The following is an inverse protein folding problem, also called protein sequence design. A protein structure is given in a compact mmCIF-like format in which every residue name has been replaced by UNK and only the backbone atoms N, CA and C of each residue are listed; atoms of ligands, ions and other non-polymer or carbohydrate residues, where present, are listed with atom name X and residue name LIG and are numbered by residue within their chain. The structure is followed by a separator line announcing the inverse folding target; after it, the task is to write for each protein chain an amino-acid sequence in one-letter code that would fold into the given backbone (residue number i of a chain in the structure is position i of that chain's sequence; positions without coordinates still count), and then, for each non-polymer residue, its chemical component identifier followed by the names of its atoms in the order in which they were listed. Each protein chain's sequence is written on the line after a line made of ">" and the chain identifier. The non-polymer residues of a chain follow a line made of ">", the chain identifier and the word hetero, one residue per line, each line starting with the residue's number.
data_IF_535737839938
#
_entry.id   IF_535737839938
#
_cell.length_a   1.000
_cell.length_b   1.000
_cell.length_c   1.000
_cell.angle_alpha   90.00
_cell.angle_beta   90.00
_cell.angle_gamma   90.00
#
_symmetry.space_group_name_H-M   'P 1'
#
loop_
_entity.id
_entity.type
_entity.pdbx_description
1 polymer ?
#
# COMPACT_ATOMS: atom_id res chain seq x y z
N UNK A 1 26.33 -4.27 -27.42
CA UNK A 1 26.49 -3.09 -27.54
C UNK A 1 24.57 -2.94 -27.57
N UNK A 2 24.52 -2.94 -26.10
CA UNK A 2 23.88 -2.17 -25.47
C UNK A 2 22.34 -1.17 -26.41
N UNK A 3 21.25 -1.80 -25.37
CA UNK A 3 19.86 -0.96 -25.46
C UNK A 3 19.19 -1.66 -24.07
N UNK A 4 20.18 -1.04 -22.88
CA UNK A 4 19.35 -1.29 -21.45
C UNK A 4 18.91 0.15 -21.83
N UNK A 5 18.00 0.52 -20.57
CA UNK A 5 17.39 1.59 -20.34
C UNK A 5 16.55 2.51 -20.92
N UNK A 6 14.77 2.60 -20.69
CA UNK A 6 14.44 3.74 -20.76
C UNK A 6 12.85 3.41 -19.56
N UNK A 7 13.07 3.17 -18.42
CA UNK A 7 11.94 3.35 -17.60
C UNK A 7 11.38 4.79 -17.80
N UNK A 8 10.19 5.23 -18.18
CA UNK A 8 9.72 6.31 -18.84
C UNK A 8 9.73 7.22 -17.71
N UNK A 9 11.06 8.46 -18.01
CA UNK A 9 11.10 9.53 -17.04
C UNK A 9 9.59 10.26 -17.05
N UNK A 10 9.34 9.69 -15.84
CA UNK A 10 7.99 10.76 -15.54
C UNK A 10 8.79 11.76 -15.02
N UNK A 11 9.22 13.02 -15.57
CA UNK A 11 9.42 14.18 -15.74
C UNK A 11 8.19 14.97 -15.02
N UNK A 12 8.52 15.29 -13.66
CA UNK A 12 7.47 16.39 -13.33
C UNK A 12 7.91 17.23 -14.19
N UNK A 13 6.67 17.83 -15.09
CA UNK A 13 6.43 18.54 -16.11
C UNK A 13 6.06 20.03 -15.21
N UNK A 14 7.13 20.44 -14.48
CA UNK A 14 7.41 22.17 -14.51
C UNK A 14 6.52 22.67 -13.86
N UNK A 15 5.39 22.61 -13.44
CA UNK A 15 4.43 23.08 -12.51
C UNK A 15 4.52 22.62 -10.92
N UNK A 16 4.53 23.99 -9.95
CA UNK A 16 5.34 24.03 -9.12
C UNK A 16 4.45 22.84 -8.24
N UNK A 17 5.14 21.58 -7.18
CA UNK A 17 4.16 21.18 -6.56
C UNK A 17 3.65 21.37 -5.24
N UNK A 18 2.45 22.63 -5.48
CA UNK A 18 1.80 23.55 -4.63
C UNK A 18 0.60 22.91 -4.14
N UNK A 19 -0.23 21.98 -4.57
CA UNK A 19 -1.35 21.85 -3.76
C UNK A 19 -1.61 20.12 -4.50
N UNK A 20 -2.44 19.19 -3.33
CA UNK A 20 -2.92 17.94 -3.44
C UNK A 20 -4.32 18.00 -3.98
N UNK A 21 -4.58 17.41 -4.53
CA UNK A 21 -6.07 17.95 -5.65
C UNK A 21 -7.10 17.29 -4.24
N UNK A 22 -8.48 17.62 -4.46
CA UNK A 22 -9.60 17.02 -3.96
C UNK A 22 -10.79 16.64 -4.50
N UNK A 23 -10.53 15.18 -4.65
CA UNK A 23 -11.21 14.52 -5.47
C UNK A 23 -13.20 14.89 -4.90
N UNK A 24 -13.71 15.25 -6.28
CA UNK A 24 -15.29 15.50 -6.39
C UNK A 24 -15.77 14.19 -5.51
N UNK A 25 -17.25 14.66 -4.79
CA UNK A 25 -18.04 13.37 -4.49
C UNK A 25 -18.92 12.50 -5.65
N UNK A 26 -19.01 13.35 -6.89
CA UNK A 26 -19.27 13.17 -8.09
C UNK A 26 -18.66 11.99 -8.78
N UNK A 27 -17.24 11.88 -8.89
CA UNK A 27 -16.21 11.41 -9.51
C UNK A 27 -16.02 9.79 -9.70
N UNK A 28 -16.46 9.53 -10.68
CA UNK A 28 -16.46 8.02 -11.22
C UNK A 28 -15.29 6.99 -10.79
N UNK A 29 -15.59 5.92 -11.10
CA UNK A 29 -14.45 5.04 -10.57
C UNK A 29 -13.36 5.05 -11.88
N UNK A 30 -14.20 5.42 -13.12
CA UNK A 30 -13.31 5.38 -14.41
C UNK A 30 -12.43 6.69 -14.56
N UNK A 31 -12.92 7.62 -13.82
CA UNK A 31 -12.54 8.94 -13.82
C UNK A 31 -11.27 8.86 -12.99
N UNK A 32 -11.03 8.44 -11.68
CA UNK A 32 -10.54 8.24 -10.42
C UNK A 32 -9.38 7.21 -10.69
N UNK A 33 -9.74 5.88 -11.34
CA UNK A 33 -8.34 5.02 -12.07
C UNK A 33 -7.49 5.95 -13.13
N UNK A 34 -8.40 7.12 -14.14
CA UNK A 34 -7.38 7.05 -15.20
C UNK A 34 -6.31 8.17 -14.57
N UNK A 35 -7.15 9.15 -13.64
CA UNK A 35 -6.70 10.10 -12.93
C UNK A 35 -5.57 10.29 -12.07
N UNK A 36 -6.04 9.38 -11.58
CA UNK A 36 -5.36 9.37 -9.96
C UNK A 36 -4.39 8.06 -9.88
N UNK A 37 -4.95 6.88 -10.06
CA UNK A 37 -4.06 4.94 -10.46
C UNK A 37 -3.09 5.30 -11.46
N UNK A 38 -3.57 5.72 -12.51
CA UNK A 38 -2.62 5.24 -13.90
C UNK A 38 -1.41 6.15 -13.56
N UNK A 39 -1.85 7.75 -13.19
CA UNK A 39 -0.54 8.70 -13.12
C UNK A 39 0.61 8.68 -12.22
N UNK A 40 0.15 7.43 -11.11
CA UNK A 40 0.67 8.28 -10.13
C UNK A 40 0.39 9.15 -9.17
N UNK A 41 -0.89 9.80 -9.01
CA UNK A 41 -0.67 11.08 -8.27
C UNK A 41 -1.49 11.07 -7.25
N UNK A 42 -0.82 11.86 -5.69
CA UNK A 42 -1.46 11.77 -4.37
C UNK A 42 -2.69 12.92 -4.92
N UNK A 43 -4.32 12.11 -3.72
CA UNK A 43 -5.45 12.97 -3.95
C UNK A 43 -5.76 13.10 -2.40
N UNK A 44 -6.49 14.11 -2.09
CA UNK A 44 -7.69 13.58 -0.54
C UNK A 44 -9.22 13.29 -1.14
N UNK A 45 -10.01 12.36 -0.48
CA UNK A 45 -11.14 12.08 -0.95
C UNK A 45 -11.73 12.89 0.60
N UNK A 46 -12.73 13.00 0.34
CA UNK A 46 -13.42 14.70 1.72
C UNK A 46 -14.24 13.85 2.03
N UNK A 47 -14.71 13.81 3.43
CA UNK A 47 -15.18 13.15 4.55
C UNK A 47 -16.46 12.40 4.11
N UNK A 48 -17.36 13.30 3.21
CA UNK A 48 -18.84 12.41 2.45
C UNK A 48 -18.89 11.06 2.45
N UNK A 49 -17.39 10.54 2.30
CA UNK A 49 -17.36 9.18 1.73
C UNK A 49 -16.91 8.31 2.84
N UNK A 50 -16.69 8.34 3.96
CA UNK A 50 -16.40 7.65 5.25
C UNK A 50 -17.73 8.31 6.45
N UNK A 51 -18.61 9.06 6.36
CA UNK A 51 -19.41 9.48 7.15
C UNK A 51 -20.58 8.00 7.95
N UNK A 52 -20.91 6.88 6.66
CA UNK A 52 -22.17 6.18 7.11
C UNK A 52 -20.91 5.09 8.11
N UNK A 53 -19.18 5.23 8.28
CA UNK A 53 -18.57 4.11 9.14
C UNK A 53 -19.20 3.68 10.30
N UNK A 54 -19.09 2.07 10.82
CA UNK A 54 -19.22 2.04 11.70
C UNK A 54 -18.01 2.43 12.78
N UNK A 55 -16.93 2.59 12.30
CA UNK A 55 -16.14 3.22 12.81
C UNK A 55 -16.23 4.56 13.22
N UNK A 56 -16.72 5.53 12.07
CA UNK A 56 -17.10 6.79 12.53
C UNK A 56 -18.35 7.29 13.78
N UNK A 57 -19.19 6.29 13.73
CA UNK A 57 -20.37 6.05 14.45
C UNK A 57 -20.12 5.77 15.90
N UNK A 58 -18.95 4.46 16.01
CA UNK A 58 -18.78 3.89 17.18
C UNK A 58 -17.26 4.26 17.75
N UNK A 59 -16.04 4.49 17.36
CA UNK A 59 -15.13 4.61 17.40
C UNK A 59 -14.74 6.36 18.26
N UNK A 60 -15.74 7.38 17.86
CA UNK A 60 -15.67 8.76 17.84
C UNK A 60 -16.70 8.57 19.16
N UNK A 61 -16.51 10.06 20.27
CA UNK A 61 -17.36 10.65 20.79
C UNK A 61 -18.03 11.71 20.60
N UNK A 62 -19.22 12.32 21.19
CA UNK A 62 -20.09 13.58 20.62
C UNK A 62 -18.77 14.78 20.68
N UNK A 63 -18.12 14.74 21.11
CA UNK A 63 -16.71 15.83 21.05
C UNK A 63 -15.32 15.70 19.69
N UNK A 64 -16.07 14.49 18.92
CA UNK A 64 -14.96 14.19 17.86
C UNK A 64 -13.86 13.55 18.46
N UNK A 65 -13.44 13.18 18.92
CA UNK A 65 -12.54 12.58 19.73
C UNK A 65 -12.59 11.16 20.25
N UNK A 66 -11.27 10.20 20.38
CA UNK A 66 -11.66 9.02 20.59
C UNK A 66 -12.48 8.58 21.72
N UNK A 67 -13.67 7.47 21.42
CA UNK A 67 -14.21 6.79 22.57
C UNK A 67 -13.74 5.89 23.13
N UNK A 68 -13.00 6.50 24.41
CA UNK A 68 -12.07 5.22 25.10
C UNK A 68 -12.92 4.15 25.53
N UNK A 69 -14.39 4.43 25.79
CA UNK A 69 -15.04 3.81 27.07
C UNK A 69 -15.45 2.39 26.04
N UNK A 70 -16.37 3.46 24.67
CA UNK A 70 -16.44 2.17 24.02
C UNK A 70 -15.31 1.12 23.12
N UNK A 71 -14.24 1.62 22.71
CA UNK A 71 -12.56 1.29 22.34
C UNK A 71 -12.40 0.18 23.73
N UNK A 72 -12.52 0.33 24.92
CA UNK A 72 -12.22 -0.70 25.81
C UNK A 72 -13.44 -1.50 26.40
N UNK A 73 -14.21 -1.55 26.36
CA UNK A 73 -15.49 -1.97 26.24
C UNK A 73 -15.63 -3.04 25.30
N UNK A 74 -14.97 -3.03 23.97
CA UNK A 74 -14.91 -3.53 22.70
C UNK A 74 -14.28 -4.60 22.41
N UNK A 75 -13.04 -3.96 22.10
CA UNK A 75 -11.34 -4.31 22.03
C UNK A 75 -10.57 -4.47 23.35
N UNK A 76 -10.58 -4.14 24.51
CA UNK A 76 -9.61 -4.03 25.29
C UNK A 76 -9.18 -5.34 25.99
N UNK A 77 -9.52 -6.70 25.77
CA UNK A 77 -8.87 -7.87 25.51
C UNK A 77 -8.00 -8.09 24.66
N UNK A 78 -8.13 -7.42 23.41
CA UNK A 78 -6.90 -7.84 22.28
C UNK A 78 -5.54 -7.02 22.71
N UNK A 79 -4.66 -7.80 21.92
CA UNK A 79 -3.04 -8.09 22.09
C UNK A 79 -2.69 -6.89 20.71
N UNK A 80 -2.62 -5.89 20.51
CA UNK A 80 -2.08 -4.80 19.85
C UNK A 80 -0.39 -4.32 19.48
N UNK A 81 0.11 -4.36 18.67
CA UNK A 81 1.05 -3.69 18.69
C UNK A 81 0.92 -2.35 18.00
N UNK A 82 2.09 -2.24 19.52
CA UNK A 82 2.31 -0.39 20.25
C UNK A 82 3.97 0.05 19.43
N UNK A 83 4.26 0.82 18.81
CA UNK A 83 5.29 1.53 18.63
C UNK A 83 5.40 2.62 19.74
N UNK A 84 6.70 2.76 20.46
CA UNK A 84 7.81 3.84 20.94
C UNK A 84 8.33 4.88 19.85
N UNK A 85 7.61 5.86 19.73
CA UNK A 85 8.31 7.37 18.99
C UNK A 85 9.31 7.57 19.28
N UNK A 86 9.34 7.66 20.58
CA UNK A 86 11.11 7.92 20.91
C UNK A 86 12.16 7.47 20.90
N UNK A 87 12.10 5.82 20.58
CA UNK A 87 12.98 4.75 20.75
C UNK A 87 13.15 4.43 18.90
N UNK A 88 14.32 4.76 18.04
CA UNK A 88 14.11 4.37 17.13
C UNK A 88 15.33 2.95 17.04
N UNK A 89 14.18 2.00 15.87
CA UNK A 89 15.05 0.65 15.80
C UNK A 89 14.98 0.57 14.11
N UNK A 90 16.76 0.52 13.95
CA UNK A 90 16.91 0.68 12.76
C UNK A 90 16.39 2.14 11.83
N UNK A 91 15.42 2.17 10.96
CA UNK A 91 14.57 2.83 10.03
C UNK A 91 13.57 3.21 10.60
N UNK A 92 12.80 2.67 11.38
CA UNK A 92 11.30 2.57 12.13
C UNK A 92 11.38 2.52 13.24
N UNK A 93 10.27 2.76 14.22
CA UNK A 93 10.51 2.81 16.07
C UNK A 93 10.39 1.08 16.53
N UNK A 94 10.85 0.58 17.68
CA UNK A 94 10.98 -0.13 17.93
C UNK A 94 9.21 -0.12 18.65
N UNK A 95 8.74 -1.49 18.62
CA UNK A 95 7.43 -2.02 18.61
C UNK A 95 7.46 -3.49 19.67
N UNK A 96 6.23 -3.15 19.70
CA UNK A 96 6.19 -4.28 21.10
C UNK A 96 4.77 -4.50 21.61
N UNK A 97 4.45 -5.50 21.49
CA UNK A 97 2.61 -5.97 21.94
C UNK A 97 2.00 -5.84 23.33
N UNK A 98 1.12 -4.93 23.35
CA UNK A 98 0.40 -4.66 25.06
C UNK A 98 -1.45 -5.28 24.46
N UNK A 99 -1.97 -5.31 25.61
CA UNK A 99 -2.78 -5.24 25.58
C UNK A 99 -3.83 -4.10 25.45
N UNK A 100 -5.23 -3.84 24.38
CA UNK A 100 -5.41 -2.52 24.16
C UNK A 100 -5.59 -2.04 25.33
N UNK A 101 -6.85 -2.38 26.51
CA UNK A 101 -7.08 -1.95 27.46
C UNK A 101 -5.88 -0.70 27.99
N UNK A 102 -4.77 -1.68 28.29
CA UNK A 102 -3.22 -1.15 28.82
C UNK A 102 -2.97 0.19 27.88
N UNK A 103 -2.91 0.08 26.55
CA UNK A 103 -2.71 1.26 25.68
C UNK A 103 -3.37 1.95 25.74
N UNK A 104 -4.75 2.03 25.75
CA UNK A 104 -5.92 3.05 26.00
C UNK A 104 -5.61 3.62 27.33
N UNK A 105 -5.55 2.65 28.40
CA UNK A 105 -5.41 3.31 30.17
C UNK A 105 -3.89 4.30 30.28
N UNK A 106 -3.00 3.84 29.09
CA UNK A 106 -1.70 5.07 28.76
C UNK A 106 -2.15 6.30 27.97
N UNK A 107 -2.75 5.90 26.82
CA UNK A 107 -3.36 7.25 26.44
C UNK A 107 -4.08 8.33 27.01
N UNK A 108 -5.33 8.16 27.70
CA UNK A 108 -5.57 8.73 28.34
C UNK A 108 -4.93 9.33 29.27
N UNK A 109 -3.98 8.56 30.20
CA UNK A 109 -3.18 9.58 31.18
C UNK A 109 -1.94 10.01 30.94
N UNK A 110 -2.20 10.34 29.16
CA UNK A 110 -1.07 10.91 28.72
C UNK A 110 -1.91 12.38 28.41
N UNK A 111 -0.50 12.98 28.54
CA UNK A 111 -0.25 14.94 28.71
C UNK A 111 0.92 15.02 28.02
N UNK A 112 1.05 16.66 27.34
CA UNK A 112 3.03 17.06 26.70
C UNK A 112 3.86 16.64 28.09
N UNK A 113 3.46 16.80 29.35
CA UNK A 113 3.96 16.79 30.47
C UNK A 113 4.65 15.51 30.62
N UNK A 114 3.52 14.90 30.48
CA UNK A 114 3.79 12.90 30.56
C UNK A 114 4.67 12.06 29.97
N UNK A 115 4.60 12.29 28.33
CA UNK A 115 5.01 12.12 27.39
C UNK A 115 6.36 12.15 27.12
N UNK A 116 7.15 13.13 27.64
CA UNK A 116 8.49 13.32 28.08
C UNK A 116 8.90 12.67 28.96
N UNK A 117 8.19 11.93 29.69
CA UNK A 117 8.86 10.45 30.97
C UNK A 117 8.72 9.24 30.55
N UNK A 118 7.53 8.90 29.60
CA UNK A 118 6.63 7.76 29.26
C UNK A 118 7.27 7.54 27.77
N UNK A 119 7.74 8.29 27.32
CA UNK A 119 7.52 8.00 25.80
C UNK A 119 6.06 8.59 25.39
N UNK A 120 6.40 8.11 23.62
CA UNK A 120 5.08 8.57 23.41
C UNK A 120 4.67 7.60 22.33
N UNK A 121 3.61 6.34 23.02
CA UNK A 121 3.57 5.24 22.29
C UNK A 121 2.19 5.69 21.45
N UNK A 122 2.30 4.65 20.01
CA UNK A 122 1.60 4.71 19.12
C UNK A 122 0.96 3.20 18.68
N UNK A 123 0.23 2.87 18.73
CA UNK A 123 -0.28 1.60 18.68
C UNK A 123 -0.49 1.55 17.13
N UNK A 124 0.03 1.10 15.62
CA UNK A 124 0.04 0.92 14.61
C UNK A 124 0.25 -0.70 13.76
N UNK A 125 0.13 -1.00 12.85
CA UNK A 125 -0.06 -1.63 12.19
C UNK A 125 -0.91 -3.38 12.50
N UNK A 126 -2.18 -2.37 13.78
CA UNK A 126 -2.90 -3.33 14.26
C UNK A 126 -3.76 -3.60 13.31
N UNK A 127 -3.48 -5.64 12.43
CA UNK A 127 -4.64 -6.07 11.45
C UNK A 127 -5.83 -6.33 11.96
N UNK A 128 -6.97 -4.97 12.16
CA UNK A 128 -7.49 -5.05 13.08
C UNK A 128 -9.22 -6.03 12.05
N UNK A 129 -9.29 -5.78 10.57
CA UNK A 129 -9.81 -6.76 9.75
C UNK A 129 -9.70 -8.12 9.79
N UNK A 130 -8.69 -8.99 10.01
CA UNK A 130 -8.08 -9.79 10.31
C UNK A 130 -8.71 -10.73 11.79
N UNK A 131 -8.50 -9.58 12.83
CA UNK A 131 -8.72 -10.05 13.95
C UNK A 131 -9.82 -10.35 14.22
N UNK A 132 -10.51 -8.70 13.87
CA UNK A 132 -11.79 -8.72 14.05
C UNK A 132 -13.21 -8.75 12.58
N UNK A 133 -12.77 -9.76 11.99
CA UNK A 133 -13.54 -9.54 10.42
C UNK A 133 -14.99 -9.72 10.21
N UNK A 134 -15.61 -9.96 11.50
CA UNK A 134 -17.60 -9.96 11.54
C UNK A 134 -17.68 -8.19 12.34
N UNK A 135 -16.86 -7.76 12.38
CA UNK A 135 -17.25 -5.76 12.80
C UNK A 135 -17.53 -5.08 12.28
N UNK A 136 -17.13 -5.24 10.91
CA UNK A 136 -17.41 -4.11 9.26
C UNK A 136 -17.28 -2.65 10.04
N UNK A 137 -15.58 -2.57 10.79
CA UNK A 137 -15.26 -0.98 10.90
C UNK A 137 -15.65 -0.09 9.58
N UNK A 138 -15.54 -0.10 8.63
CA UNK A 138 -15.85 0.53 7.25
C UNK A 138 -16.29 -0.59 5.66
N UNK A 139 -16.47 0.05 4.48
CA UNK A 139 -16.34 -0.60 3.19
C UNK A 139 -15.16 0.51 2.79
N UNK A 140 -15.25 -0.37 1.94
CA UNK A 140 -13.46 0.11 0.85
C UNK A 140 -14.43 1.17 -0.24
N UNK A 141 -14.04 2.19 0.35
CA UNK A 141 -14.23 2.95 -0.70
C UNK A 141 -14.14 2.30 -2.50
N UNK A 142 -15.16 2.45 -3.35
CA UNK A 142 -15.05 2.15 -4.50
C UNK A 142 -14.07 1.97 -5.53
N UNK A 143 -12.91 3.38 -5.50
CA UNK A 143 -11.63 3.71 -5.70
C UNK A 143 -10.75 2.52 -5.54
N UNK A 144 -10.92 1.99 -4.52
CA UNK A 144 -9.74 0.79 -4.16
C UNK A 144 -10.15 -0.31 -3.92
N UNK A 145 -11.17 -0.83 -4.31
CA UNK A 145 -11.82 -2.30 -4.84
C UNK A 145 -10.93 -2.89 -5.71
N UNK A 146 -10.34 -2.42 -6.93
CA UNK A 146 -9.21 -3.30 -7.15
C UNK A 146 -8.21 -3.30 -6.61
N UNK A 147 -8.10 -4.50 -5.86
CA UNK A 147 -7.02 -4.81 -4.16
C UNK A 147 -6.69 -6.20 -4.74
N UNK A 148 -5.47 -6.08 -5.48
CA UNK A 148 -4.86 -7.57 -6.01
C UNK A 148 -4.31 -8.45 -4.47
N UNK A 149 -3.47 -7.43 -3.80
CA UNK A 149 -2.53 -8.09 -2.52
C UNK A 149 -4.09 -8.71 -1.33
N UNK A 150 -5.08 -7.57 -1.21
CA UNK A 150 -5.99 -8.59 0.05
C UNK A 150 -7.13 -9.58 -0.48
N UNK A 151 -7.22 -9.96 -2.18
CA UNK A 151 -7.54 -10.50 -2.66
C UNK A 151 -7.18 -11.96 -2.85
N UNK A 152 -5.91 -11.59 -2.74
CA UNK A 152 -4.71 -12.95 -2.49
C UNK A 152 -5.04 -13.72 -1.14
N UNK A 153 -4.53 -12.45 -0.28
CA UNK A 153 -4.56 -13.01 1.07
C UNK A 153 -6.11 -13.65 1.69
N UNK A 154 -7.23 -12.93 0.97
CA UNK A 154 -8.54 -13.55 1.25
C UNK A 154 -8.91 -14.53 0.92
N UNK A 155 -8.18 -15.28 -0.66
CA UNK A 155 -8.03 -16.73 -0.65
C UNK A 155 -7.29 -17.85 -0.14
N UNK A 156 -5.71 -17.20 0.86
CA UNK A 156 -5.28 -17.80 1.27
C UNK A 156 -5.88 -18.67 2.15
N UNK A 157 -5.29 -19.98 2.55
CA UNK A 157 -5.63 -21.21 3.36
C UNK A 157 -4.78 -21.58 4.45
N UNK A 158 -3.94 -21.72 4.10
CA UNK A 158 -2.30 -21.93 4.59
C UNK A 158 -1.86 -20.65 5.61
N UNK A 159 -2.27 -19.27 5.41
CA UNK A 159 -1.76 -18.20 6.29
C UNK A 159 -3.37 -17.65 6.37
N UNK A 160 -3.78 -16.23 7.15
CA UNK A 160 -5.07 -15.52 7.38
C UNK A 160 -4.23 -14.43 7.49
N UNK A 161 -3.92 -13.38 6.70
CA UNK A 161 -3.41 -12.30 6.73
C UNK A 161 -4.18 -11.35 6.05
N UNK A 162 -3.66 -9.98 5.98
CA UNK A 162 -4.38 -9.14 5.42
C UNK A 162 -3.20 -7.88 5.34
N UNK A 163 -3.02 -6.90 4.20
CA UNK A 163 -2.47 -5.31 4.50
C UNK A 163 -3.52 -4.14 4.49
N UNK A 164 -4.42 -4.41 6.05
CA UNK A 164 -5.32 -3.55 6.02
C UNK A 164 -5.23 -3.41 8.11
N UNK A 165 -4.51 -2.10 8.01
CA UNK A 165 -4.13 -1.67 9.21
C UNK A 165 -5.32 -0.40 9.82
N UNK A 166 -5.22 -1.03 11.32
CA UNK A 166 -6.15 0.33 12.31
C UNK A 166 -4.90 0.95 12.97
N UNK A 167 -4.70 2.13 13.03
CA UNK A 167 -3.25 2.95 13.57
C UNK A 167 -4.33 3.70 14.79
N UNK A 168 -3.88 3.96 15.82
CA UNK A 168 -4.49 4.58 17.33
C UNK A 168 -3.31 5.26 18.21
N UNK A 169 -3.11 6.65 17.97
CA UNK A 169 -2.18 7.20 18.90
C UNK A 169 -2.45 8.61 19.26
N UNK A 170 -2.09 9.35 20.41
CA UNK A 170 -2.09 10.70 20.99
C UNK A 170 -1.35 12.09 19.93
N UNK A 171 -1.71 12.95 20.30
CA UNK A 171 -1.41 14.18 19.73
C UNK A 171 0.24 13.82 20.04
N UNK A 172 1.02 14.22 18.66
CA UNK A 172 2.41 14.28 19.14
C UNK A 172 2.91 12.80 18.64
N UNK A 173 2.22 11.79 18.16
CA UNK A 173 2.78 10.33 17.65
C UNK A 173 3.00 10.54 15.99
N UNK A 174 3.75 10.08 15.81
CA UNK A 174 4.06 10.02 14.25
C UNK A 174 4.74 8.77 13.59
N UNK A 175 4.82 8.72 12.20
CA UNK A 175 5.66 7.64 11.98
C UNK A 175 6.57 8.02 10.88
N UNK A 176 7.89 7.68 10.77
CA UNK A 176 9.05 8.28 10.22
C UNK A 176 8.80 8.16 8.28
N UNK A 177 10.00 9.01 8.19
CA UNK A 177 10.07 9.25 6.59
C UNK A 177 10.25 7.77 6.07
N UNK A 178 9.43 7.13 5.11
CA UNK A 178 9.44 5.99 4.67
C UNK A 178 8.66 5.77 3.08
N UNK A 179 8.49 5.24 2.31
CA UNK A 179 7.92 4.87 1.37
C UNK A 179 7.76 3.31 1.65
N UNK A 180 5.67 3.09 1.22
CA UNK A 180 5.28 1.65 1.45
C UNK A 180 5.56 0.49 0.87
N UNK A 181 5.83 -0.47 1.80
CA UNK A 181 6.43 -1.70 1.38
C UNK A 181 5.55 -2.47 -0.19
N UNK A 182 6.22 -3.34 -0.87
CA UNK A 182 6.26 -4.15 -1.64
C UNK A 182 6.16 -3.10 -3.17
N UNK A 183 6.00 -1.47 -2.56
CA UNK A 183 5.89 -0.35 -3.53
C UNK A 183 4.08 -0.36 -4.34
N UNK A 184 3.44 -1.16 -2.99
CA UNK A 184 1.92 -0.84 -3.54
C UNK A 184 1.68 0.50 -3.12
N UNK A 185 0.31 0.93 -3.47
CA UNK A 185 -0.52 2.39 -2.79
C UNK A 185 -0.74 1.69 -1.60
N UNK A 186 -1.33 2.94 -0.95
CA UNK A 186 -1.46 3.11 0.67
C UNK A 186 -2.82 4.47 -0.05
N UNK A 187 -3.98 3.85 1.12
CA UNK A 187 -4.59 5.08 1.42
C UNK A 187 -4.88 4.79 3.00
N UNK A 188 -5.16 6.07 3.71
CA UNK A 188 -5.55 6.13 5.03
C UNK A 188 -6.97 6.98 4.92
N UNK A 189 -7.83 6.65 5.64
CA UNK A 189 -8.88 7.31 6.17
C UNK A 189 -8.67 7.84 7.68
N UNK A 190 -8.55 9.02 8.03
CA UNK A 190 -8.65 9.51 9.00
C UNK A 190 -10.29 9.60 10.09
N UNK A 191 -10.27 8.95 10.73
CA UNK A 191 -11.71 8.35 11.63
C UNK A 191 -11.88 9.72 12.06
N UNK A 192 -10.92 9.96 13.02
CA UNK A 192 -10.55 11.33 13.78
C UNK A 192 -9.44 12.31 13.91
N UNK A 193 -9.58 12.95 14.78
CA UNK A 193 -8.60 13.94 15.07
C UNK A 193 -7.87 14.73 13.43
N UNK A 194 -6.43 14.73 13.30
CA UNK A 194 -6.37 15.80 12.77
C UNK A 194 -4.10 14.97 12.25
N UNK A 195 -3.80 14.84 10.71
CA UNK A 195 -2.75 14.45 10.52
C UNK A 195 -1.63 15.24 9.43
N UNK A 196 -0.78 15.36 9.72
CA UNK A 196 0.05 16.51 8.84
C UNK A 196 0.96 15.67 8.40
N UNK A 197 0.47 15.61 6.61
CA UNK A 197 1.65 14.65 5.98
C UNK A 197 3.00 15.55 5.18
N UNK A 198 4.06 14.81 5.17
CA UNK A 198 4.79 15.14 4.25
C UNK A 198 5.50 13.90 3.16
N UNK A 199 4.32 14.45 2.20
CA UNK A 199 4.84 13.68 0.69
C UNK A 199 5.67 14.02 -0.35
N UNK A 200 6.79 13.64 -0.66
CA UNK A 200 7.68 13.38 -1.60
C UNK A 200 7.14 12.25 -2.53
N UNK A 201 7.65 12.93 -4.67
CA UNK A 201 7.50 12.42 -5.55
C UNK A 201 8.52 11.15 -5.83
N UNK A 202 8.48 9.95 -6.21
CA UNK A 202 9.13 9.00 -6.64
C UNK A 202 10.37 9.57 -7.25
N UNK A 203 11.59 9.63 -6.75
CA UNK A 203 13.06 9.93 -6.93
C UNK A 203 13.48 11.61 -6.40
N UNK A 204 12.43 12.33 -5.56
CA UNK A 204 12.45 13.47 -5.26
C UNK A 204 13.45 13.25 -3.56
N UNK A 205 12.84 12.19 -3.28
CA UNK A 205 13.74 11.69 -1.82
C UNK A 205 14.94 11.16 -1.92
N UNK A 206 15.87 10.96 -3.18
CA UNK A 206 17.34 10.92 -3.37
C UNK A 206 18.15 12.73 -3.14
N UNK A 207 17.38 13.86 -3.04
CA UNK A 207 17.67 15.29 -2.34
C UNK A 207 17.88 15.39 -1.03
N UNK A 208 17.01 14.30 -0.68
CA UNK A 208 17.24 14.32 0.80
C UNK A 208 18.27 13.81 1.53
N UNK A 209 19.13 12.56 0.64
CA UNK A 209 20.22 11.88 1.10
C UNK A 209 21.36 12.53 1.45
N UNK A 210 22.03 11.85 2.61
CA UNK A 210 23.22 12.66 3.41
C UNK A 210 24.31 11.80 2.18
N UNK A 211 25.71 12.07 2.61
CA UNK A 211 27.21 11.71 2.11
C UNK A 211 26.87 10.03 2.50
N UNK A 212 26.40 9.53 2.94
CA UNK A 212 26.35 8.27 3.15
C UNK A 212 25.00 6.98 2.17
N UNK A 213 24.63 8.19 1.23
CA UNK A 213 22.74 7.99 0.89
C UNK A 213 22.12 7.09 1.32
N UNK A 214 22.12 7.50 2.66
CA UNK A 214 20.98 7.21 3.69
C UNK A 214 19.52 8.50 3.85
N UNK A 215 18.59 7.90 3.63
CA UNK A 215 17.27 9.45 3.64
C UNK A 215 16.92 9.13 5.26
N UNK A 216 16.54 10.45 5.20
CA UNK A 216 16.48 11.12 6.74
C UNK A 216 15.46 10.05 7.49
N UNK A 217 15.30 10.21 8.65
CA UNK A 217 14.52 9.62 9.54
C UNK A 217 13.51 10.57 10.36
N UNK A 218 13.82 11.66 9.99
CA UNK A 218 12.46 12.81 9.90
C UNK A 218 13.07 14.34 9.48
N UNK A 219 12.48 14.39 8.17
CA UNK A 219 12.14 15.13 7.38
C UNK A 219 11.75 16.48 7.55
N UNK A 220 11.80 16.73 8.99
CA UNK A 220 11.30 17.95 9.33
C UNK A 220 12.46 18.85 10.16
N UNK A 221 13.61 18.06 10.23
CA UNK A 221 14.66 18.60 10.89
C UNK A 221 15.59 19.26 10.25
N UNK A 222 16.36 20.23 10.80
CA UNK A 222 16.99 21.68 10.30
C UNK A 222 17.91 21.33 9.04
N UNK A 223 18.87 20.03 9.46
CA UNK A 223 19.31 19.45 7.97
C UNK A 223 18.75 19.00 6.45
N UNK A 224 17.08 18.96 7.34
CA UNK A 224 16.62 18.31 5.63
C UNK A 224 16.36 19.71 5.23
N UNK A 225 16.13 21.64 5.66
CA UNK A 225 15.92 22.38 5.30
C UNK A 225 16.22 23.03 4.48
N UNK A 226 16.57 23.27 3.22
CA UNK A 226 17.30 23.53 2.23
C UNK A 226 16.98 24.43 1.55
N UNK A 227 15.47 25.34 2.44
CA UNK A 227 15.48 26.71 1.76
C UNK A 227 13.88 27.01 0.65
N UNK A 228 14.16 27.35 0.10
CA UNK A 228 13.08 27.92 -0.97
C UNK A 228 12.89 27.02 -1.93
N UNK A 229 13.89 25.72 -2.18
CA UNK A 229 13.84 24.65 -2.88
C UNK A 229 12.87 23.57 -2.43
N UNK A 230 12.69 22.98 -0.93
CA UNK A 230 11.81 22.59 -0.38
C UNK A 230 10.53 22.47 -0.92
N UNK A 231 9.78 23.48 -0.86
CA UNK A 231 8.69 23.78 -1.85
C UNK A 231 8.42 22.92 -2.99
N UNK A 232 9.44 22.18 -4.19
CA UNK A 232 9.85 22.25 -4.71
C UNK A 232 10.07 20.13 -5.30
N UNK A 233 10.38 19.65 -3.86
CA UNK A 233 11.04 18.61 -3.59
C UNK A 233 9.18 17.89 -3.08
N UNK A 234 8.18 18.23 -2.48
CA UNK A 234 7.47 17.39 -1.92
C UNK A 234 6.06 18.52 -1.39
N UNK A 235 4.85 17.72 -1.32
CA UNK A 235 3.83 18.68 -0.82
C UNK A 235 3.39 18.41 0.69
N UNK A 236 3.19 19.17 1.53
CA UNK A 236 2.90 19.46 2.59
C UNK A 236 1.54 19.79 2.72
N UNK A 237 0.51 18.31 3.50
CA UNK A 237 -1.13 18.76 3.97
C UNK A 237 -1.53 17.98 5.08
N UNK A 238 -2.30 19.08 5.46
CA UNK A 238 -3.19 18.70 7.08
C UNK A 238 -4.74 17.80 6.37
N UNK A 239 -4.77 16.50 6.25
CA UNK A 239 -5.86 15.62 6.39
C UNK A 239 -6.37 15.35 7.92
N UNK A 240 -7.98 16.01 7.23
CA UNK A 240 -8.82 16.55 8.17
C UNK A 240 -9.76 14.85 8.89
N UNK A 241 -10.38 14.86 9.90
CA UNK A 241 -11.27 14.31 9.77
C UNK A 241 -12.71 13.57 8.80
N UNK A 242 -12.95 12.33 8.94
CA UNK A 242 -13.30 11.78 8.00
C UNK A 242 -12.73 11.33 6.58
N UNK A 243 -11.39 12.27 6.17
CA UNK A 243 -11.17 12.36 5.10
C UNK A 243 -10.00 11.17 4.78
N UNK A 244 -9.97 11.31 3.51
CA UNK A 244 -9.15 9.83 2.91
C UNK A 244 -7.67 9.78 2.16
N UNK A 245 -6.69 9.91 2.48
CA UNK A 245 -5.47 10.62 1.43
C UNK A 245 -5.69 9.06 0.39
N UNK A 246 -4.75 9.35 -0.54
CA UNK A 246 -4.70 7.93 -1.45
C UNK A 246 -2.94 8.34 -1.78
N UNK A 247 -2.20 7.82 -1.08
CA UNK A 247 -0.58 7.68 -1.19
C UNK A 247 -0.36 7.03 -2.43
N UNK A 248 0.18 7.55 -3.39
CA UNK A 248 0.33 6.66 -4.87
C UNK A 248 1.64 5.97 -4.89
N UNK A 249 2.35 4.74 -5.38
CA UNK A 249 3.15 3.73 -5.49
C UNK A 249 4.17 4.68 -5.08
N UNK A 250 5.46 4.56 -4.21
CA UNK A 250 7.23 4.77 -4.02
C UNK A 250 7.08 6.18 -3.57
N UNK A 251 6.24 6.78 -3.32
CA UNK A 251 5.55 8.33 -3.04
C UNK A 251 6.22 7.81 -1.38
N UNK A 252 7.55 8.76 -1.29
CA UNK A 252 8.06 8.97 0.36
C UNK A 252 7.30 9.79 0.80
N UNK A 253 7.19 9.25 2.30
CA UNK A 253 5.79 10.10 3.18
C UNK A 253 6.25 9.78 4.63
N UNK A 254 5.96 11.21 5.42
CA UNK A 254 6.25 11.23 6.97
C UNK A 254 4.73 11.61 7.56
N UNK A 255 4.28 11.23 8.40
CA UNK A 255 2.83 11.36 9.01
C UNK A 255 3.22 11.62 10.54
N UNK A 256 2.60 13.12 11.00
CA UNK A 256 2.54 13.34 12.53
C UNK A 256 0.90 13.68 12.53
N UNK A 257 1.00 12.98 13.86
CA UNK A 257 -0.74 13.32 14.29
C UNK A 257 -0.75 14.55 15.14
N UNK A 258 -1.30 15.70 14.76
CA UNK A 258 -1.43 16.72 15.22
C UNK A 258 -2.15 17.13 16.27
N UNK A 259 -3.57 15.78 16.46
CA UNK A 259 -4.26 15.56 17.48
C UNK A 259 -4.45 14.06 18.22
N UNK A 260 -5.13 13.73 18.88
CA UNK A 260 -5.68 12.27 19.56
C UNK A 260 -6.48 12.18 18.22
N UNK A 261 -5.95 10.83 17.45
CA UNK A 261 -6.45 10.35 15.82
C UNK A 261 -6.43 8.76 16.01
N UNK A 262 -7.62 8.32 15.31
CA UNK A 262 -7.98 7.33 14.96
C UNK A 262 -7.80 6.93 13.41
N UNK A 263 -6.85 6.23 12.61
CA UNK A 263 -7.01 5.96 10.97
C UNK A 263 -7.14 4.55 11.06
N UNK A 264 -8.28 4.11 9.50
CA UNK A 264 -7.39 2.83 8.98
C UNK A 264 -6.76 2.98 7.51
N UNK A 265 -6.19 2.13 7.39
CA UNK A 265 -4.70 2.00 6.65
C UNK A 265 -5.23 0.88 5.22
N UNK A 266 -4.92 0.72 4.28
CA UNK A 266 -4.80 0.13 3.40
C UNK A 266 -3.54 0.45 2.71
N UNK A 267 -3.14 -1.35 2.52
CA UNK A 267 -1.73 -1.21 1.20
C UNK A 267 -2.97 -2.04 0.52
N UNK A 268 -2.36 -1.73 -0.77
CA UNK A 268 -2.72 -2.48 -1.76
C UNK A 268 -1.90 -2.41 -3.07
N UNK A 269 -2.16 -3.14 -4.68
CA UNK A 269 -1.52 -3.03 -5.60
C UNK A 269 -2.73 -3.36 -6.84
N UNK A 270 -2.16 -3.74 -7.97
CA UNK A 270 -3.61 -3.37 -9.30
C UNK A 270 -2.58 -3.60 -10.42
N UNK A 271 -3.43 -3.72 -11.64
CA UNK A 271 -2.93 -3.75 -12.84
C UNK A 271 -2.27 -3.01 -13.12
N UNK A 272 -2.19 -1.71 -12.15
CA UNK A 272 -1.55 -0.47 -12.71
C UNK A 272 -0.34 -0.22 -12.15
N UNK A 273 -0.14 -1.27 -10.82
CA UNK A 273 1.55 -0.59 -10.44
C UNK A 273 2.02 -2.00 -9.89
N UNK A 274 1.62 -3.38 -10.87
CA UNK A 274 2.72 -4.02 -10.29
C UNK A 274 3.62 -4.68 -10.88
N UNK A 275 3.81 -3.87 -12.04
CA UNK A 275 5.52 -4.07 -12.99
C UNK A 275 6.48 -2.88 -11.82
N UNK A 276 6.04 -2.47 -10.84
CA UNK A 276 6.82 -1.59 -9.56
C UNK A 276 7.11 -2.83 -8.46
N UNK A 277 5.54 -3.55 -8.27
CA UNK A 277 6.00 -4.71 -6.80
C UNK A 277 6.59 -6.10 -7.31
N UNK A 278 6.71 -6.14 -9.03
CA UNK A 278 7.42 -7.31 -9.53
C UNK A 278 9.22 -6.47 -9.39
N UNK A 279 9.53 -5.13 -9.36
CA UNK A 279 10.72 -4.70 -9.61
C UNK A 279 11.16 -4.85 -8.22
N UNK A 280 10.05 -4.44 -7.18
CA UNK A 280 10.80 -4.14 -5.72
C UNK A 280 10.85 -5.55 -5.69
N UNK A 281 10.24 -6.72 -5.48
CA UNK A 281 10.72 -8.00 -5.55
C UNK A 281 12.28 -8.21 -6.16
N UNK A 282 12.59 -8.55 -7.38
CA UNK A 282 13.54 -8.45 -7.92
C UNK A 282 14.47 -7.98 -7.81
N UNK A 283 14.42 -6.67 -7.04
CA UNK A 283 15.14 -5.71 -6.03
C UNK A 283 16.04 -6.54 -5.07
N UNK A 284 14.93 -6.43 -4.30
CA UNK A 284 15.08 -7.37 -3.04
C UNK A 284 16.04 -8.67 -3.10
N UNK A 285 15.31 -9.62 -3.72
CA UNK A 285 16.47 -10.78 -4.09
C UNK A 285 17.81 -11.12 -4.28
N UNK A 286 18.03 -9.43 -5.49
CA UNK A 286 19.09 -9.23 -5.99
C UNK A 286 20.40 -8.38 -4.85
N UNK A 287 20.02 -8.19 -3.53
CA UNK A 287 19.84 -7.88 -2.92
C UNK A 287 20.59 -9.02 -1.70
N UNK A 288 19.26 -9.52 -1.64
CA UNK A 288 19.74 -11.07 -1.05
C UNK A 288 20.71 -12.25 -1.71
N UNK A 289 20.74 -11.74 -2.95
CA UNK A 289 21.76 -12.74 -3.35
C UNK A 289 23.42 -12.39 -3.37
N UNK A 290 23.17 -11.01 -2.96
CA UNK A 290 24.64 -10.39 -2.74
C UNK A 290 25.07 -10.74 -1.40
N UNK A 291 24.16 -10.91 -0.47
CA UNK A 291 24.55 -10.82 0.90
C UNK A 291 24.76 -12.14 1.11
N UNK A 292 24.42 -12.93 0.19
CA UNK A 292 24.85 -14.83 1.02
C UNK A 292 25.47 -15.24 -0.28
N UNK A 293 26.18 -14.21 -0.95
CA UNK A 293 26.76 -14.36 -2.64
C UNK A 293 28.29 -15.49 -2.05
N UNK A 294 28.88 -15.56 -1.05
CA UNK A 294 30.08 -16.51 -0.21
C UNK A 294 28.98 -17.93 -0.46
N UNK A 295 28.05 -17.92 -0.71
CA UNK A 295 27.22 -19.44 -0.67
C UNK A 295 26.48 -19.79 -1.59
N UNK A 296 26.84 -19.32 -2.52
CA UNK A 296 26.40 -19.44 -4.19
C UNK A 296 26.90 -20.88 -4.69
N UNK A 297 27.77 -21.17 -4.44
CA UNK A 297 28.34 -22.60 -4.92
C UNK A 297 27.45 -23.86 -4.19
N UNK A 298 26.96 -23.60 -2.92
CA UNK A 298 26.18 -24.41 -2.50
C UNK A 298 25.03 -25.22 -2.98
N UNK A 299 24.49 -26.25 -2.85
CA UNK A 299 23.70 -27.26 -2.98
C UNK A 299 22.34 -26.13 -2.53
N UNK A 300 21.33 -25.94 -3.99
CA UNK A 300 20.02 -25.80 -3.16
C UNK A 300 19.92 -23.84 -3.29
N UNK A 301 21.45 -23.14 -3.25
CA UNK A 301 21.46 -21.76 -3.18
C UNK A 301 20.26 -21.02 -3.68
N UNK A 302 19.90 -20.80 -4.26
CA UNK A 302 18.66 -20.41 -5.12
C UNK A 302 17.46 -20.54 -4.35
N UNK A 303 17.05 -21.36 -3.73
CA UNK A 303 16.13 -21.89 -2.91
C UNK A 303 16.02 -21.30 -1.42
N UNK A 304 17.49 -21.42 -0.99
CA UNK A 304 17.91 -20.62 0.46
C UNK A 304 17.57 -18.93 -0.15
N UNK A 305 18.13 -17.91 -0.97
CA UNK A 305 17.44 -16.87 -1.35
C UNK A 305 15.97 -16.89 -1.57
N UNK A 306 15.39 -17.47 -2.00
CA UNK A 306 13.34 -17.50 -2.11
C UNK A 306 13.23 -17.46 -0.65
N UNK A 307 13.81 -18.19 0.42
CA UNK A 307 13.62 -18.68 1.63
C UNK A 307 13.60 -17.17 2.65
N UNK A 308 15.31 -16.43 2.30
CA UNK A 308 15.29 -15.15 2.93
C UNK A 308 14.57 -14.29 2.10
N UNK A 309 14.56 -13.86 1.16
CA UNK A 309 14.04 -12.90 0.23
C UNK A 309 12.32 -13.16 1.34
N UNK A 310 11.97 -13.99 1.21
CA UNK A 310 10.13 -14.35 1.81
C UNK A 310 10.70 -13.82 3.02
N UNK A 311 11.34 -14.33 3.97
CA UNK A 311 11.32 -13.71 5.64
C UNK A 311 11.65 -12.22 5.66
N UNK A 312 12.07 -11.53 4.62
CA UNK A 312 12.92 -9.89 4.53
C UNK A 312 11.84 -9.21 3.63
N UNK A 313 11.36 -9.55 2.00
CA UNK A 313 10.68 -8.40 1.82
C UNK A 313 9.16 -9.24 2.29
N UNK A 314 8.73 -10.46 2.71
CA UNK A 314 7.76 -10.83 3.01
C UNK A 314 6.99 -12.08 1.63
N UNK A 315 7.24 -11.52 0.72
CA UNK A 315 6.63 -12.68 -0.38
C UNK A 315 8.49 -12.87 -1.17
N UNK A 316 8.42 -14.27 -1.83
CA UNK A 316 9.31 -14.68 -2.82
C UNK A 316 8.35 -14.83 -4.31
N UNK A 317 9.02 -15.02 -5.24
CA UNK A 317 8.62 -15.38 -6.50
C UNK A 317 7.89 -16.27 -6.82
N UNK A 318 7.98 -17.63 -5.94
CA UNK A 318 6.57 -18.35 -5.94
C UNK A 318 5.30 -17.86 -5.76
N UNK A 319 5.59 -16.66 -4.31
CA UNK A 319 4.31 -16.10 -3.59
C UNK A 319 4.12 -15.12 -5.06
N UNK A 320 4.43 -14.53 -5.27
CA UNK A 320 4.10 -13.57 -6.52
C UNK A 320 3.25 -14.39 -7.40
N UNK A 321 3.97 -15.23 -8.06
CA UNK A 321 2.83 -16.07 -9.37
C UNK A 321 1.32 -16.55 -8.85
N UNK A 322 1.87 -16.92 -7.78
CA UNK A 322 0.58 -17.92 -7.25
C UNK A 322 -0.69 -16.72 -6.86
N UNK A 323 0.07 -15.67 -6.96
CA UNK A 323 -0.96 -14.10 -5.96
C UNK A 323 -1.33 -13.93 -7.89
N UNK A 324 -0.54 -13.82 -8.91
CA UNK A 324 -0.88 -13.99 -10.28
C UNK A 324 -2.27 -14.79 -11.10
N UNK A 325 -2.05 -16.36 -10.58
CA UNK A 325 -2.63 -17.27 -10.66
C UNK A 325 -4.08 -17.28 -10.03
N UNK A 326 -4.29 -16.71 -8.95
CA UNK A 326 -4.67 -16.32 -7.90
C UNK A 326 -6.55 -15.17 -8.93
N UNK A 327 -5.73 -13.68 -9.08
CA UNK A 327 -6.45 -12.88 -9.82
C UNK A 327 -7.02 -13.42 -11.14
N UNK A 328 -5.67 -14.00 -11.63
CA UNK A 328 -6.21 -15.09 -13.36
C UNK A 328 -7.59 -15.56 -13.31
N UNK A 329 -7.54 -16.43 -11.87
CA UNK A 329 -8.55 -17.72 -12.27
C UNK A 329 -10.28 -16.06 -11.50
N UNK A 330 -10.14 -15.62 -10.45
CA UNK A 330 -11.26 -14.77 -10.21
C UNK A 330 -11.76 -14.02 -11.35
N UNK A 331 -10.26 -13.30 -12.28
CA UNK A 331 -11.08 -12.60 -13.67
C UNK A 331 -11.68 -13.29 -14.30
N UNK A 332 -11.02 -14.58 -14.77
CA UNK A 332 -11.79 -15.91 -15.71
C UNK A 332 -13.28 -15.89 -14.95
N UNK A 333 -13.64 -16.30 -13.78
CA UNK A 333 -14.59 -16.27 -13.51
C UNK A 333 -15.67 -15.52 -13.51
N UNK A 334 -15.37 -14.37 -13.31
CA UNK A 334 -15.85 -12.87 -13.64
C UNK A 334 -16.74 -12.58 -15.03
N UNK A 335 -15.71 -13.03 -16.23
CA UNK A 335 -15.97 -13.00 -17.50
C UNK A 335 -16.67 -13.88 -17.91
N UNK A 336 -16.72 -15.49 -17.41
CA UNK A 336 -17.87 -16.69 -17.07
C UNK A 336 -19.01 -16.28 -16.98
N UNK A 337 -18.96 -15.01 -15.95
CA UNK A 337 -19.99 -15.20 -14.70
C UNK A 337 -21.06 -13.93 -15.37
N UNK A 338 -20.34 -13.00 -16.64
CA UNK A 338 -21.46 -12.00 -16.90
C UNK A 338 -22.54 -12.28 -18.10
N UNK A 339 -23.47 -12.51 -17.14
CA UNK A 339 -25.08 -12.81 -17.73
C UNK A 339 -25.88 -11.52 -17.55
N UNK A 340 -26.45 -11.07 -19.02
CA UNK A 340 -26.90 -9.75 -18.59
C UNK A 340 -28.22 -9.52 -17.57
N UNK A 341 -28.10 -8.21 -16.61
CA UNK A 341 -29.26 -8.16 -15.74
C UNK A 341 -28.84 -7.16 -14.38
N UNK A 342 -27.45 -6.97 -13.90
CA UNK A 342 -27.89 -6.30 -12.50
C UNK A 342 -27.09 -5.11 -12.48
N UNK A 343 -27.87 -3.55 -12.98
CA UNK A 343 -27.47 -2.39 -13.27
C UNK A 343 -26.32 -1.87 -11.79
N UNK A 344 -26.29 -2.85 -11.14
CA UNK A 344 -25.22 -1.85 -10.36
C UNK A 344 -24.18 -3.12 -9.83
N UNK A 345 -23.35 -3.74 -10.76
CA UNK A 345 -22.13 -4.37 -10.34
C UNK A 345 -20.85 -3.19 -9.84
N UNK A 346 -20.08 -3.44 -9.12
CA UNK A 346 -18.69 -2.77 -8.96
C UNK A 346 -17.93 -2.69 -10.42
N UNK A 347 -17.16 -1.26 -10.23
CA UNK A 347 -17.11 -0.93 -11.68
C UNK A 347 -15.86 -1.97 -11.82
N UNK A 348 -14.88 -2.30 -10.93
CA UNK A 348 -13.90 -3.44 -10.93
C UNK A 348 -14.01 -4.38 -11.78
N UNK A 349 -16.03 -4.65 -11.45
CA UNK A 349 -16.10 -6.06 -12.19
C UNK A 349 -16.56 -6.19 -13.64
N UNK A 350 -16.53 -4.74 -14.27
CA UNK A 350 -16.82 -4.22 -15.88
C UNK A 350 -15.81 -4.96 -16.91
N UNK A 351 -16.54 -5.90 -17.88
CA UNK A 351 -15.67 -5.78 -19.13
C UNK A 351 -14.15 -5.51 -19.42
N UNK A 352 -14.02 -4.26 -19.72
CA UNK A 352 -12.67 -3.24 -19.89
C UNK A 352 -11.76 -2.86 -18.68
N UNK A 353 -12.53 -3.60 -17.39
CA UNK A 353 -11.54 -3.66 -16.29
C UNK A 353 -11.12 -4.60 -15.75
N UNK A 354 -11.57 -5.62 -16.11
CA UNK A 354 -11.11 -7.26 -16.15
C UNK A 354 -10.42 -7.44 -17.11
N UNK A 355 -10.83 -7.20 -18.40
CA UNK A 355 -9.61 -7.28 -19.85
C UNK A 355 -8.20 -6.64 -19.35
N UNK A 356 -8.68 -5.49 -18.51
CA UNK A 356 -7.42 -4.94 -18.68
C UNK A 356 -6.31 -5.55 -17.35
N UNK A 357 -6.98 -5.98 -16.34
CA UNK A 357 -6.30 -6.82 -15.22
C UNK A 357 -5.60 -8.27 -15.86
N UNK A 358 -6.59 -8.76 -16.85
CA UNK A 358 -5.99 -10.29 -17.16
C UNK A 358 -4.76 -9.60 -18.27
N UNK A 359 -4.55 -8.93 -19.12
CA UNK A 359 -3.07 -8.09 -19.67
C UNK A 359 -2.32 -7.82 -19.32
N UNK A 360 -2.41 -7.15 -17.73
CA UNK A 360 -1.28 -6.61 -16.59
C UNK A 360 -0.56 -7.73 -16.20
N UNK A 361 -1.44 -9.39 -15.54
CA UNK A 361 -1.31 -10.25 -16.03
C UNK A 361 -0.26 -11.42 -16.71
N UNK A 362 -0.76 -10.79 -17.82
CA UNK A 362 0.50 -11.43 -18.65
C UNK A 362 1.08 -10.67 -19.08
N UNK A 363 1.85 -9.67 -18.92
CA UNK A 363 2.44 -8.99 -18.91
C UNK A 363 3.90 -9.38 -17.45
N UNK A 364 3.25 -9.63 -16.38
CA UNK A 364 3.82 -9.99 -15.08
C UNK A 364 4.45 -11.34 -15.21
N UNK A 365 3.61 -12.46 -15.82
CA UNK A 365 4.15 -13.61 -16.84
C UNK A 365 4.87 -13.31 -17.53
N UNK A 366 5.23 -12.88 -18.56
CA UNK A 366 6.42 -12.56 -19.25
C UNK A 366 7.44 -11.83 -18.94
N UNK A 367 7.53 -10.72 -17.65
CA UNK A 367 8.57 -10.85 -16.88
C UNK A 367 9.25 -11.98 -16.00
N UNK A 368 8.38 -12.52 -15.39
CA UNK A 368 8.96 -14.06 -14.52
C UNK A 368 9.49 -14.75 -15.49
N UNK A 369 8.96 -15.34 -16.88
CA UNK A 369 9.99 -16.16 -18.00
C UNK A 369 10.93 -15.76 -18.57
N UNK A 370 11.57 -14.30 -18.02
CA UNK A 370 12.79 -13.80 -17.99
C UNK A 370 13.86 -13.87 -17.54
N UNK A 371 12.99 -14.32 -16.16
CA UNK A 371 14.38 -15.11 -14.97
C UNK A 371 15.35 -15.95 -15.53
N UNK A 372 16.52 -15.89 -14.77
CA UNK A 372 17.06 -17.10 -15.12
C UNK A 372 16.72 -18.51 -15.01
N UNK A 373 17.15 -19.38 -15.59
CA UNK A 373 16.71 -21.07 -15.63
C UNK A 373 16.62 -21.33 -13.98
N UNK A 374 17.62 -20.95 -13.30
CA UNK A 374 17.70 -21.74 -11.91
C UNK A 374 16.56 -20.90 -10.83
N UNK A 375 16.30 -19.38 -11.08
CA UNK A 375 15.04 -19.17 -10.47
C UNK A 375 13.63 -19.39 -10.85
N UNK A 376 13.71 -19.26 -12.18
CA UNK A 376 12.25 -20.15 -12.89
C UNK A 376 12.38 -21.95 -12.41
N UNK A 377 13.50 -22.35 -12.18
CA UNK A 377 13.59 -23.99 -11.68
C UNK A 377 12.83 -24.31 -10.21
N UNK A 378 12.53 -23.11 -9.29
CA UNK A 378 12.17 -23.13 -7.83
C UNK A 378 10.72 -22.48 -8.26
N UNK A 379 10.10 -22.16 -8.78
CA UNK A 379 8.70 -21.51 -9.67
C UNK A 379 7.73 -22.56 -9.94
N UNK A 380 6.38 -22.27 -9.44
CA UNK A 380 5.50 -23.35 -10.14
C UNK A 380 4.82 -22.24 -11.31
N UNK A 381 4.94 -22.26 -12.57
CA UNK A 381 3.65 -21.42 -13.45
C UNK A 381 2.87 -22.60 -13.61
N UNK A 382 1.55 -21.96 -13.51
CA UNK A 382 0.55 -22.28 -14.21
C UNK A 382 0.24 -22.80 -15.63
N UNK A 383 0.14 -23.32 -16.57
CA UNK A 383 0.78 -23.00 -18.05
C UNK A 383 -0.69 -22.80 -18.49
N UNK A 384 -1.89 -23.78 -18.20
CA UNK A 384 -2.92 -23.86 -18.16
C UNK A 384 -3.79 -22.57 -18.30
N UNK A 385 -3.16 -21.51 -16.88
CA UNK A 385 -3.85 -20.24 -16.42
C UNK A 385 -3.77 -19.55 -17.75
N UNK A 386 -2.41 -19.84 -18.56
CA UNK A 386 -1.55 -18.54 -19.44
C UNK A 386 -2.45 -18.60 -20.58
N UNK A 387 -2.48 -20.32 -20.84
CA UNK A 387 -3.26 -20.27 -22.27
C UNK A 387 -4.82 -20.00 -22.44
N UNK A 388 -5.10 -20.44 -21.51
CA UNK A 388 -6.81 -20.00 -21.12
C UNK A 388 -6.79 -18.08 -21.32
N UNK A 389 -5.64 -17.13 -20.55
CA UNK A 389 -6.25 -15.96 -20.58
C UNK A 389 -5.95 -15.46 -22.15
N UNK A 390 -4.68 -16.25 -22.39
CA UNK A 390 -4.74 -15.57 -24.24
C UNK A 390 -5.51 -16.32 -24.90
N UNK A 391 -6.38 -17.13 -24.42
CA UNK A 391 -7.44 -17.97 -25.66
C UNK A 391 -8.66 -16.36 -25.64
N UNK A 392 -9.08 -16.06 -23.84
CA UNK A 392 -10.13 -15.26 -23.97
C UNK A 392 -9.58 -13.63 -24.67
N UNK A 393 -8.33 -13.30 -24.35
CA UNK A 393 -7.86 -12.24 -24.96
C UNK A 393 -7.91 -12.50 -26.44
N UNK A 394 -7.62 -13.02 -27.34
CA UNK A 394 -7.59 -13.28 -28.65
C UNK A 394 -8.94 -13.29 -29.39
N UNK A 395 -10.52 -13.51 -28.21
CA UNK A 395 -11.40 -12.90 -28.82
C UNK A 395 -11.78 -11.68 -28.49
N UNK A 396 -11.17 -11.26 -28.03
CA UNK A 396 -11.74 -9.90 -27.61
C UNK A 396 -11.16 -8.78 -27.95
N UNK A 397 -11.65 -7.00 -28.22
CA UNK A 397 -11.58 -6.20 -28.94
C UNK A 397 -10.09 -5.46 -27.24
N UNK A 398 -9.18 -5.73 -27.38
CA UNK A 398 -7.70 -5.16 -26.43
C UNK A 398 -7.50 -4.25 -27.00
N UNK A 399 -8.19 -3.30 -27.83
CA UNK A 399 -7.15 -2.28 -28.52
C UNK A 399 -7.88 -0.66 -27.72
N UNK A 400 -9.43 -1.19 -27.12
CA UNK A 400 -9.95 0.16 -26.59
C UNK A 400 -9.37 0.46 -25.36
N UNK A 401 -8.98 -1.14 -24.28
CA UNK A 401 -9.22 -1.34 -23.02
C UNK A 401 -7.98 -1.03 -22.62
N UNK A 402 -6.81 -0.44 -23.18
CA UNK A 402 -5.58 0.02 -23.06
C UNK A 402 -5.15 1.28 -23.58
N UNK A 403 -4.63 2.56 -22.21
CA UNK A 403 -4.07 3.58 -22.41
C UNK A 403 -2.99 3.95 -23.15
N UNK A 404 -3.39 4.42 -24.44
CA UNK A 404 -1.89 4.65 -25.44
C UNK A 404 -1.58 3.60 -26.20
N UNK A 405 -1.95 2.99 -27.25
CA UNK A 405 -1.11 2.54 -28.26
C UNK A 405 -0.12 1.37 -28.24
N UNK A 406 -0.38 0.56 -27.25
CA UNK A 406 0.66 -0.75 -26.48
C UNK A 406 0.72 -1.69 -27.99
N UNK A 407 0.92 -1.93 -28.51
CA UNK A 407 0.84 -3.08 -29.53
C UNK A 407 1.04 -4.24 -28.84
N UNK A 408 -0.14 -4.91 -28.59
CA UNK A 408 0.75 -6.81 -28.10
C UNK A 408 2.15 -7.33 -28.79
N UNK A 409 3.16 -7.11 -27.92
CA UNK A 409 4.03 -7.81 -28.11
C UNK A 409 3.86 -9.54 -27.51
N UNK A 410 3.01 -9.84 -27.90
CA UNK A 410 2.36 -11.13 -27.68
C UNK A 410 3.17 -12.28 -29.14
N UNK A 411 4.27 -12.42 -28.53
CA UNK A 411 5.30 -13.08 -29.51
C UNK A 411 5.61 -14.59 -28.72
#
# INVERSE_FOLDING_TARGET
>A
MLDLMNPRETRCDGKGLTAIDYVSTETTYDEFFQKYLMTNTPCIIRAEQTETWRSVGAWVDGRGAPDFGYLKSEFGSATVPVADCSTRYYDSQLKNDMKMSEYLDYWQGTSEQTSLKRGCLYLKDWHFVRDFANYEAYATPVYFTSDWLNEFWGERTDVKDDCRFVYMGPKGSWTPFHADVFGSYSWSANVCGRKLWHLFPPGNEDALRDSEGKLPYDVTLPECARGDTDKKLGITVTQEAGEVIFVPSGWHHQVHNLEDTISINHNWFNGCNIDVVWKSLLKALDDVEKEICELRDSEGWHGQCQTILKAHHGWNIFEFCWMLETISKKRLQMLGSADEGSGNRDPVCSEPHIIFDLVQVLRSYNEVLRCPPEVLGVVKLNRDIIAEILSVLSEKDVKGVLPWGTEFGIS
#
